data_IF_256077931717
#
_entry.id   IF_256077931717
#
_cell.length_a   1.000
_cell.length_b   1.000
_cell.length_c   1.000
_cell.angle_alpha   90.00
_cell.angle_beta   90.00
_cell.angle_gamma   90.00
#
_symmetry.space_group_name_H-M   'P 1'
#
loop_
_entity.id
_entity.type
_entity.pdbx_description
1 polymer ?
#
# COMPACT_ATOMS: atom_id res chain seq x y z
N UNK A 1 2.13 -6.09 -6.34
CA UNK A 1 1.67 -4.51 -5.63
C UNK A 1 1.76 -3.52 -7.01
N UNK A 2 0.90 -2.95 -6.74
CA UNK A 2 0.85 -1.12 -7.67
C UNK A 2 0.15 0.07 -7.09
N UNK A 3 0.25 0.83 -7.63
CA UNK A 3 -0.83 1.69 -7.62
C UNK A 3 -0.87 2.82 -8.82
N UNK A 4 -1.87 3.13 -9.03
CA UNK A 4 -2.60 3.92 -9.88
C UNK A 4 -2.02 5.46 -9.59
N UNK A 5 -1.23 5.92 -10.83
CA UNK A 5 -0.75 7.32 -10.54
C UNK A 5 -1.56 8.70 -9.88
N UNK A 6 -3.22 8.70 -10.86
CA UNK A 6 -4.06 9.57 -11.14
C UNK A 6 -5.40 9.20 -10.18
N UNK A 7 -5.13 8.15 -9.59
CA UNK A 7 -7.03 8.01 -8.48
C UNK A 7 -5.90 7.47 -6.74
N UNK A 8 -4.72 7.35 -7.07
CA UNK A 8 -4.40 6.17 -5.84
C UNK A 8 -4.86 5.41 -5.45
N UNK A 9 -5.02 4.11 -6.52
CA UNK A 9 -5.75 2.92 -6.14
C UNK A 9 -4.96 2.16 -6.22
N UNK A 10 -4.76 1.14 -5.09
CA UNK A 10 -3.53 0.15 -4.62
C UNK A 10 -4.22 -1.28 -4.85
N UNK A 11 -3.55 -1.96 -5.88
CA UNK A 11 -4.36 -3.12 -6.55
C UNK A 11 -2.71 -4.27 -6.10
N UNK A 12 -3.06 -5.07 -5.15
CA UNK A 12 -2.48 -6.53 -4.57
C UNK A 12 -2.97 -7.55 -4.68
N UNK A 13 -2.61 -8.62 -6.02
CA UNK A 13 -2.94 -9.67 -6.31
C UNK A 13 -2.17 -10.37 -5.15
N UNK A 14 -3.31 -11.20 -4.07
CA UNK A 14 -2.72 -11.78 -2.99
C UNK A 14 -2.86 -13.44 -3.51
N UNK A 15 -1.57 -13.75 -3.47
CA UNK A 15 -1.29 -15.45 -3.39
C UNK A 15 -2.53 -15.93 -2.25
N UNK A 16 -2.91 -17.30 -3.57
CA UNK A 16 -4.18 -18.09 -2.75
C UNK A 16 -4.12 -18.68 -1.33
N UNK A 17 -2.15 -18.78 -1.08
CA UNK A 17 -2.19 -19.25 0.30
C UNK A 17 -2.21 -18.74 1.11
N UNK A 18 -2.18 -17.34 1.08
CA UNK A 18 -1.64 -16.08 2.37
C UNK A 18 -3.03 -16.03 3.27
N UNK A 19 -2.48 -16.16 4.17
CA UNK A 19 -4.04 -16.15 5.35
C UNK A 19 -2.94 -14.96 6.37
N UNK A 20 -3.23 -14.52 6.87
CA UNK A 20 -2.57 -13.41 7.70
C UNK A 20 -2.54 -12.49 7.85
N UNK A 21 -1.71 -11.40 8.47
CA UNK A 21 -1.94 -9.92 8.50
C UNK A 21 -0.92 -9.02 7.62
N UNK A 22 -0.75 -8.45 6.87
CA UNK A 22 0.41 -8.18 6.14
C UNK A 22 -0.13 -6.22 6.60
N UNK A 23 1.53 -5.99 7.15
CA UNK A 23 1.68 -3.94 7.07
C UNK A 23 2.21 -3.91 5.73
N UNK A 24 0.91 -2.70 5.43
CA UNK A 24 1.34 -1.97 4.36
C UNK A 24 1.43 -0.70 4.46
N UNK A 25 2.82 -0.11 3.84
CA UNK A 25 3.08 1.49 3.86
C UNK A 25 3.42 2.02 2.45
N UNK A 26 2.93 2.55 2.91
CA UNK A 26 2.46 4.03 1.56
C UNK A 26 3.24 5.47 1.82
N UNK A 27 4.16 6.10 0.76
CA UNK A 27 4.71 7.07 1.06
C UNK A 27 4.49 7.76 -0.21
N UNK A 28 4.44 9.55 0.37
CA UNK A 28 3.88 10.67 -0.65
C UNK A 28 5.16 11.38 -1.08
N UNK A 29 5.97 11.66 -1.66
CA UNK A 29 6.85 12.74 -1.77
C UNK A 29 5.93 14.04 -2.82
N UNK A 30 6.54 14.74 -2.18
CA UNK A 30 5.82 16.44 -2.75
C UNK A 30 6.99 17.07 -4.07
N UNK A 31 7.76 16.04 -4.15
CA UNK A 31 8.96 16.92 -5.17
C UNK A 31 9.85 18.20 -4.42
N UNK A 32 9.31 18.75 -3.37
CA UNK A 32 10.19 19.86 -2.54
C UNK A 32 11.17 19.20 -1.48
N UNK A 33 10.89 17.93 -0.79
CA UNK A 33 11.31 17.39 0.13
C UNK A 33 10.92 17.49 1.21
N UNK A 34 9.48 17.36 1.20
CA UNK A 34 8.37 16.79 1.62
C UNK A 34 7.83 15.69 1.88
N UNK A 35 8.13 14.39 2.80
CA UNK A 35 7.38 12.82 2.54
C UNK A 35 6.47 12.84 3.67
N UNK A 36 5.50 12.64 3.28
CA UNK A 36 3.69 11.63 4.21
C UNK A 36 4.05 10.50 4.19
N UNK A 37 3.96 9.98 5.13
CA UNK A 37 4.16 8.23 5.33
C UNK A 37 2.59 7.62 6.06
N UNK A 38 2.13 6.79 5.35
CA UNK A 38 0.81 6.40 5.88
C UNK A 38 0.81 4.81 6.05
N UNK A 39 1.02 3.98 7.05
CA UNK A 39 0.64 2.54 7.32
C UNK A 39 -0.52 1.92 7.38
N UNK A 40 -1.00 1.39 7.35
CA UNK A 40 -1.85 0.03 7.53
C UNK A 40 -1.77 -1.27 8.06
N UNK A 41 -2.56 -2.05 8.62
CA UNK A 41 -2.68 -3.60 8.47
C UNK A 41 -4.20 -3.97 7.76
N UNK A 42 -3.61 -4.84 6.41
CA UNK A 42 -4.49 -5.69 6.34
C UNK A 42 -4.82 -7.26 7.14
N UNK A 43 -6.01 -7.60 7.32
CA UNK A 43 -6.18 -9.11 7.91
C UNK A 43 -6.71 -10.14 6.20
N UNK A 44 -6.22 -10.88 5.97
CA UNK A 44 -7.17 -11.58 4.98
C UNK A 44 -6.96 -13.46 5.49
N UNK A 45 -8.12 -13.67 5.45
CA UNK A 45 -8.34 -14.73 6.35
C UNK A 45 -9.40 -15.65 5.03
#
# INVERSE_FOLDING_TARGET
MTIDPSTGLITWNVPPEFTGKALITVSVKDGHGGEAVQSFTLEIR
#
